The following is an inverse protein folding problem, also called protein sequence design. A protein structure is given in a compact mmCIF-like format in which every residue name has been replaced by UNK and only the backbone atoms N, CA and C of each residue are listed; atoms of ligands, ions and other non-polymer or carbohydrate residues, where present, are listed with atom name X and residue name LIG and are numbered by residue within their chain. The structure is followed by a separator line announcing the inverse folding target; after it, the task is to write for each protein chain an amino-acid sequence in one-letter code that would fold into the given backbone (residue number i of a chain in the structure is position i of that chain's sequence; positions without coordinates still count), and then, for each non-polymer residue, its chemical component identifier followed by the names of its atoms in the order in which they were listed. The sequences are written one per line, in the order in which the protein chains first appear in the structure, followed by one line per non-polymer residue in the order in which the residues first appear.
data_IF_681267105188
#
_entry.id   IF_681267105188
#
_cell.length_a   1.000
_cell.length_b   1.000
_cell.length_c   1.000
_cell.angle_alpha   90.00
_cell.angle_beta   90.00
_cell.angle_gamma   90.00
#
_symmetry.space_group_name_H-M   'P 1'
#
loop_
_entity.id
_entity.type
_entity.pdbx_description
1 polymer ?
#
# COMPACT_ATOMS: atom_id res chain seq x y z
N UNK A 1 -1.56 2.71 -40.04
CA UNK A 1 -1.96 3.27 -39.22
C UNK A 1 -2.08 3.45 -38.52
N UNK A 2 -1.87 2.82 -38.24
CA UNK A 2 -1.65 3.61 -37.36
C UNK A 2 -2.48 2.86 -36.32
N UNK A 3 -2.47 2.11 -36.91
CA UNK A 3 -2.64 1.61 -35.31
C UNK A 3 -2.16 2.18 -34.61
N UNK A 4 -2.91 2.73 -34.21
CA UNK A 4 -1.97 3.39 -32.70
C UNK A 4 -2.77 2.25 -32.38
N UNK A 5 -1.62 2.82 -30.87
CA UNK A 5 -1.70 1.22 -29.87
C UNK A 5 -3.24 2.02 -29.17
N UNK A 6 -3.45 1.20 -28.20
CA UNK A 6 -5.07 1.16 -27.76
C UNK A 6 -4.61 2.63 -26.63
N UNK A 7 -5.78 3.54 -26.42
CA UNK A 7 -5.39 4.67 -25.31
C UNK A 7 -5.32 3.75 -24.50
N UNK A 8 -4.31 4.86 -23.45
CA UNK A 8 -4.05 3.48 -22.06
C UNK A 8 -5.18 4.28 -21.11
N UNK A 9 -5.18 3.37 -20.15
CA UNK A 9 -6.60 3.07 -19.14
C UNK A 9 -6.48 3.66 -18.29
N UNK A 10 -7.06 3.62 -17.65
CA UNK A 10 -6.79 3.81 -15.98
C UNK A 10 -6.36 2.77 -15.25
N UNK A 11 -6.16 1.59 -16.20
CA UNK A 11 -5.77 0.50 -15.87
C UNK A 11 -4.02 0.54 -16.28
N UNK A 12 -4.03 1.24 -16.98
CA UNK A 12 -2.02 1.17 -17.21
C UNK A 12 -1.49 1.88 -15.44
N UNK A 13 -1.42 1.28 -14.86
CA UNK A 13 -1.03 0.96 -13.70
C UNK A 13 0.23 0.64 -13.79
N UNK A 14 1.67 1.06 -13.59
CA UNK A 14 3.15 0.24 -13.64
C UNK A 14 3.35 0.08 -11.92
N UNK A 15 4.02 -1.02 -11.66
CA UNK A 15 5.14 -0.98 -10.53
C UNK A 15 6.62 -0.82 -10.80
N UNK A 16 7.18 0.14 -10.38
CA UNK A 16 8.99 -0.35 -10.33
C UNK A 16 9.40 -0.18 -8.69
N UNK A 17 10.25 -0.17 -8.95
CA UNK A 17 10.96 -0.43 -7.32
C UNK A 17 11.29 0.99 -7.07
N UNK A 18 11.13 1.53 -6.13
CA UNK A 18 11.03 2.96 -5.80
C UNK A 18 12.27 3.58 -5.82
N UNK A 19 13.35 4.69 -5.99
CA UNK A 19 14.46 4.83 -5.60
C UNK A 19 14.35 6.20 -4.97
N UNK A 20 15.37 6.62 -4.49
CA UNK A 20 15.76 7.81 -4.46
C UNK A 20 15.10 9.10 -4.68
N UNK A 21 14.86 9.26 -6.12
CA UNK A 21 14.56 10.08 -6.81
C UNK A 21 12.80 10.18 -6.86
N UNK A 22 12.28 9.39 -6.20
CA UNK A 22 10.60 8.90 -6.14
C UNK A 22 10.80 9.93 -4.30
N UNK A 23 11.26 9.77 -3.17
CA UNK A 23 11.24 10.08 -2.07
C UNK A 23 10.70 11.61 -2.04
N UNK A 24 11.06 12.47 -2.35
CA UNK A 24 10.27 13.68 -1.99
C UNK A 24 8.58 14.00 -2.60
N UNK A 25 8.31 13.23 -3.93
CA UNK A 25 6.86 13.23 -3.67
C UNK A 25 5.93 12.61 -3.09
N UNK A 26 7.00 11.13 -2.60
CA UNK A 26 6.37 10.16 -1.86
C UNK A 26 6.09 11.02 -0.15
N UNK A 27 7.13 11.76 0.00
CA UNK A 27 6.94 12.64 0.90
C UNK A 27 6.32 13.99 0.69
N UNK A 28 5.83 14.18 0.17
CA UNK A 28 4.78 15.30 -0.29
C UNK A 28 3.06 14.52 0.00
N UNK A 29 3.34 13.32 -0.63
CA UNK A 29 1.97 13.02 -0.40
C UNK A 29 1.71 12.07 1.12
N UNK A 30 2.37 11.85 1.91
CA UNK A 30 1.75 11.56 2.98
C UNK A 30 1.94 12.77 4.35
N UNK A 31 2.13 13.87 3.98
CA UNK A 31 1.63 15.13 4.24
C UNK A 31 0.36 15.74 4.82
N UNK A 32 -0.69 14.70 3.26
CA UNK A 32 -1.88 15.61 3.33
C UNK A 32 -2.85 14.79 4.80
N UNK A 33 -2.92 15.72 5.59
CA UNK A 33 -4.04 15.75 6.95
C UNK A 33 -4.86 14.38 6.81
N UNK A 34 -5.76 14.62 5.86
CA UNK A 34 -7.02 14.03 5.14
C UNK A 34 -6.47 12.53 5.03
N UNK A 35 -5.23 12.09 4.13
CA UNK A 35 -4.82 10.53 4.31
C UNK A 35 -4.23 10.09 5.41
N UNK A 36 -3.54 11.67 6.25
CA UNK A 36 -3.03 11.03 7.64
C UNK A 36 -4.72 10.46 8.53
N UNK A 37 -5.25 10.93 8.45
CA UNK A 37 -6.55 10.52 9.05
C UNK A 37 -7.03 9.02 8.83
N UNK A 38 -7.59 9.30 7.77
CA UNK A 38 -8.00 8.36 7.40
C UNK A 38 -7.02 6.78 7.57
N UNK A 39 -5.49 7.04 7.27
CA UNK A 39 -4.72 5.30 7.86
C UNK A 39 -4.44 5.29 8.83
N UNK A 40 -4.79 6.68 9.62
CA UNK A 40 -4.83 6.44 11.38
C UNK A 40 -2.88 6.73 11.75
N UNK A 41 -2.52 7.24 10.51
CA UNK A 41 -0.88 7.72 10.62
C UNK A 41 -0.65 9.20 10.56
N UNK A 42 0.45 9.25 11.67
CA UNK A 42 0.87 10.58 11.61
C UNK A 42 2.18 11.01 10.41
N UNK A 43 1.86 11.70 10.20
CA UNK A 43 3.10 12.54 8.71
C UNK A 43 4.21 12.71 9.62
N UNK A 44 5.42 11.75 9.15
CA UNK A 44 6.40 11.96 9.38
C UNK A 44 7.02 13.45 8.97
N UNK A 45 7.80 14.05 9.67
CA UNK A 45 8.45 15.23 9.11
C UNK A 45 9.82 14.72 8.30
N UNK A 46 10.64 15.92 7.06
CA UNK A 46 11.14 15.29 5.97
C UNK A 46 12.47 14.79 6.56
N UNK A 47 13.29 15.21 7.38
CA UNK A 47 14.14 13.72 8.03
C UNK A 47 14.23 12.78 8.63
N UNK A 48 12.77 12.53 9.16
CA UNK A 48 12.48 11.07 9.65
C UNK A 48 12.40 10.15 8.40
N UNK A 49 11.17 10.99 7.62
CA UNK A 49 10.78 10.52 6.24
C UNK A 49 12.07 9.91 5.89
N UNK A 50 13.13 10.55 5.50
CA UNK A 50 14.16 9.81 4.31
C UNK A 50 14.84 8.79 5.00
N UNK A 51 15.59 8.78 6.44
CA UNK A 51 15.90 8.02 7.05
C UNK A 51 14.80 7.25 7.17
N UNK A 52 13.79 6.65 7.32
CA UNK A 52 13.16 5.49 7.47
C UNK A 52 12.89 5.31 5.95
N UNK A 53 13.21 5.83 5.09
CA UNK A 53 12.98 5.05 3.53
C UNK A 53 14.21 4.31 3.06
N UNK A 54 15.59 5.38 3.55
CA UNK A 54 16.73 5.09 3.47
C UNK A 54 17.34 3.50 4.01
N UNK A 55 16.28 3.70 5.34
CA UNK A 55 16.48 2.19 5.85
C UNK A 55 15.39 1.27 5.35
N UNK A 56 14.34 1.32 4.63
CA UNK A 56 13.37 0.19 4.06
C UNK A 56 14.25 0.45 2.71
N UNK A 57 14.69 1.00 2.05
CA UNK A 57 15.63 1.10 0.89
C UNK A 57 16.73 -0.32 0.67
N UNK A 58 17.67 -0.24 1.98
CA UNK A 58 18.57 -0.88 2.25
C UNK A 58 18.21 -2.27 2.60
N UNK A 59 17.33 -2.57 3.25
CA UNK A 59 16.30 -3.94 3.75
C UNK A 59 16.04 -5.17 2.19
N UNK A 60 16.53 -5.37 1.72
CA UNK A 60 16.79 -6.83 1.14
C UNK A 60 15.19 -7.43 1.02
N UNK A 61 14.95 -7.34 2.29
CA UNK A 61 13.52 -8.42 2.62
C UNK A 61 12.58 -7.67 1.97
N UNK A 62 12.27 -6.30 2.52
CA UNK A 62 11.23 -5.38 1.91
C UNK A 62 11.51 -5.53 0.36
N UNK A 63 9.48 -5.42 -0.04
CA UNK A 63 9.66 -5.55 -1.90
C UNK A 63 8.79 -3.57 -1.13
N UNK A 64 9.52 -2.68 -2.52
CA UNK A 64 8.71 -1.54 -2.03
C UNK A 64 8.79 -1.22 -3.45
N UNK A 65 7.71 -0.46 -4.50
CA UNK A 65 7.18 -0.20 -5.48
C UNK A 65 6.64 1.09 -5.68
N UNK A 66 7.20 1.81 -6.56
CA UNK A 66 6.46 3.06 -6.90
C UNK A 66 4.91 2.89 -7.59
N UNK A 67 4.05 3.23 -7.38
CA UNK A 67 2.76 3.10 -8.39
C UNK A 67 3.22 4.25 -9.27
N UNK A 68 3.15 4.14 -10.68
CA UNK A 68 2.74 5.09 -12.11
C UNK A 68 1.48 4.75 -12.19
N UNK A 69 1.10 6.01 -12.53
CA UNK A 69 -0.25 5.61 -12.99
C UNK A 69 -0.41 7.11 -14.28
N UNK A 70 -0.70 6.52 -15.94
CA UNK A 70 -0.22 7.46 -16.21
C UNK A 70 1.04 8.28 -16.53
N UNK A 71 1.89 7.46 -15.92
CA UNK A 71 3.61 8.10 -15.75
C UNK A 71 3.80 9.00 -14.72
N UNK A 72 2.82 9.35 -13.85
CA UNK A 72 2.65 10.06 -13.00
C UNK A 72 3.26 8.68 -11.39
N UNK A 73 3.51 9.51 -10.51
CA UNK A 73 4.29 9.20 -9.21
C UNK A 73 2.61 9.09 -8.34
N UNK A 74 1.74 8.29 -8.53
CA UNK A 74 0.45 8.07 -7.68
C UNK A 74 0.49 7.73 -6.02
N UNK A 75 1.68 7.01 -5.86
CA UNK A 75 2.17 6.36 -4.63
C UNK A 75 2.84 4.95 -4.47
N UNK A 76 3.05 4.59 -3.33
CA UNK A 76 3.62 3.56 -3.07
C UNK A 76 3.15 1.86 -2.35
N UNK A 77 3.15 0.93 -3.06
CA UNK A 77 2.99 -0.19 -1.90
C UNK A 77 4.17 -1.21 -1.91
N UNK A 78 3.82 -1.97 -1.16
CA UNK A 78 5.13 -2.90 -0.44
C UNK A 78 4.68 -3.99 0.61
N UNK A 79 5.45 -4.95 0.38
CA UNK A 79 5.71 -6.33 1.05
C UNK A 79 6.45 -6.14 2.49
N UNK A 80 6.25 -6.14 3.34
CA UNK A 80 7.34 -6.18 4.83
C UNK A 80 6.37 -7.46 5.62
N UNK A 81 8.05 -7.43 6.63
CA UNK A 81 7.75 -8.39 7.69
C UNK A 81 7.46 -7.71 8.84
N UNK A 82 6.49 -8.25 9.82
CA UNK A 82 6.27 -7.63 11.23
C UNK A 82 5.86 -8.67 12.15
N UNK A 83 6.04 -8.73 13.28
CA UNK A 83 5.48 -9.43 14.11
C UNK A 83 5.63 -10.92 13.77
N UNK A 84 5.95 -11.45 12.71
CA UNK A 84 5.77 -12.83 11.87
C UNK A 84 5.43 -12.71 11.09
N UNK A 85 4.23 -11.82 10.91
CA UNK A 85 3.72 -11.99 9.41
C UNK A 85 4.26 -11.38 8.20
N UNK A 86 3.73 -11.57 7.22
CA UNK A 86 4.16 -10.96 6.33
C UNK A 86 2.68 -10.46 5.57
N UNK A 87 3.52 -8.68 5.87
CA UNK A 87 2.20 -7.42 5.56
C UNK A 87 2.54 -6.94 4.20
N UNK A 88 1.13 -6.73 3.35
CA UNK A 88 1.10 -5.51 2.43
C UNK A 88 0.34 -4.24 3.00
N UNK A 89 0.95 -2.99 2.19
CA UNK A 89 0.59 -2.09 2.81
C UNK A 89 0.93 -1.17 1.93
N UNK A 90 0.28 0.20 1.67
CA UNK A 90 0.57 1.09 0.24
C UNK A 90 -0.31 2.62 0.74
N UNK A 91 0.63 3.75 0.35
CA UNK A 91 -0.21 4.86 0.46
C UNK A 91 -0.29 5.22 -1.13
N UNK A 92 -1.53 6.31 -1.41
CA UNK A 92 -2.03 6.68 -2.20
C UNK A 92 -2.03 7.97 -2.23
N UNK A 93 -1.66 9.21 -3.34
CA UNK A 93 -1.66 10.18 -2.77
C UNK A 93 -3.26 10.75 -2.89
N UNK A 94 -3.50 11.37 -2.57
CA UNK A 94 -5.21 12.09 -2.51
C UNK A 94 -5.51 12.48 -4.06
N UNK A 95 -4.75 13.05 -4.33
CA UNK A 95 -5.12 13.21 -5.95
C UNK A 95 -5.63 12.44 -6.79
N UNK A 96 -4.96 11.17 -6.37
CA UNK A 96 -5.11 10.01 -7.56
C UNK A 96 -6.40 9.31 -6.53
N UNK A 97 -6.83 9.43 -5.33
CA UNK A 97 -8.43 8.58 -5.05
C UNK A 97 -9.33 8.69 -5.76
N UNK A 98 -9.89 7.45 -5.68
CA UNK A 98 -11.35 7.63 -6.38
C UNK A 98 -10.96 7.19 -7.51
N UNK A 99 -9.98 6.75 -8.05
CA UNK A 99 -9.61 6.00 -9.90
C UNK A 99 -9.29 4.56 -9.55
N UNK A 100 -8.92 4.07 -8.77
CA UNK A 100 -9.09 2.49 -8.53
C UNK A 100 -8.08 2.23 -8.65
N UNK A 101 -6.35 3.38 -8.26
CA UNK A 101 -5.69 2.78 -8.58
C UNK A 101 -5.26 1.92 -7.76
N UNK A 102 -5.63 2.16 -6.11
CA UNK A 102 -5.03 0.88 -5.29
C UNK A 102 -5.65 -0.32 -5.22
N UNK A 103 -6.55 -1.08 -5.92
CA UNK A 103 -6.96 -1.84 -6.51
C UNK A 103 -5.84 -2.62 -7.17
N UNK A 104 -5.79 -1.71 -8.37
CA UNK A 104 -4.98 -1.80 -9.54
C UNK A 104 -3.92 -2.41 -9.10
N UNK A 105 -3.21 -1.57 -8.48
CA UNK A 105 -1.70 -1.90 -7.72
C UNK A 105 -1.60 -3.13 -7.30
N UNK A 106 -2.57 -3.44 -6.12
CA UNK A 106 -2.65 -4.63 -5.47
C UNK A 106 -2.62 -5.41 -6.01
N UNK A 107 -3.63 -6.03 -7.13
CA UNK A 107 -3.71 -6.54 -8.27
C UNK A 107 -2.29 -6.98 -8.89
N UNK A 108 -1.89 -6.18 -9.34
CA UNK A 108 -0.46 -6.19 -10.18
C UNK A 108 0.55 -6.52 -9.54
N UNK A 109 0.86 -6.21 -7.68
CA UNK A 109 1.34 -6.54 -6.90
C UNK A 109 1.52 -8.21 -6.54
N UNK A 110 0.04 -8.65 -6.43
CA UNK A 110 -0.31 -9.85 -6.28
C UNK A 110 0.09 -10.81 -7.45
N UNK A 111 -0.19 -10.13 -8.44
CA UNK A 111 0.48 -10.98 -9.70
C UNK A 111 2.36 -11.52 -9.54
N UNK A 112 2.55 -10.59 -9.27
CA UNK A 112 4.27 -10.97 -8.99
C UNK A 112 4.58 -11.31 -7.67
N UNK A 113 3.92 -11.63 -6.39
CA UNK A 113 4.31 -11.78 -5.33
C UNK A 113 3.53 -12.93 -4.74
N UNK A 114 4.27 -14.14 -4.69
CA UNK A 114 3.18 -15.11 -4.34
C UNK A 114 2.47 -15.74 -3.01
N UNK A 115 3.67 -14.90 -2.35
CA UNK A 115 4.12 -15.36 -0.77
C UNK A 115 2.45 -15.15 0.01
N UNK A 116 2.53 -16.51 0.51
CA UNK A 116 0.80 -16.57 0.95
C UNK A 116 1.02 -16.84 2.51
N UNK A 117 0.49 -16.56 3.90
CA UNK A 117 -0.16 -15.93 3.74
C UNK A 117 -0.53 -14.60 3.59
N UNK A 118 -0.63 -13.60 3.29
CA UNK A 118 -0.54 -12.14 3.43
C UNK A 118 -1.55 -11.58 3.90
N UNK A 119 -1.03 -10.51 5.14
CA UNK A 119 -2.09 -10.01 6.24
C UNK A 119 -1.64 -8.27 5.53
N UNK A 120 -3.07 -7.69 6.25
CA UNK A 120 -3.09 -6.56 6.00
C UNK A 120 -3.61 -5.57 7.25
N UNK A 121 -3.25 -4.89 7.45
CA UNK A 121 -3.21 -3.70 8.52
C UNK A 121 -4.23 -2.60 8.13
N UNK A 122 -5.26 -2.37 8.31
CA UNK A 122 -6.42 -1.41 7.66
C UNK A 122 -7.36 -0.62 9.45
N UNK A 123 -7.23 0.53 9.53
CA UNK A 123 -7.77 1.12 10.35
C UNK A 123 -9.35 1.47 10.08
N UNK A 124 -9.70 1.02 11.43
CA UNK A 124 -11.26 0.54 11.23
C UNK A 124 -12.26 0.93 10.22
N UNK A 125 -12.26 2.10 10.23
CA UNK A 125 -12.84 3.45 9.85
C UNK A 125 -12.59 3.68 8.29
N UNK A 126 -11.77 3.08 7.74
CA UNK A 126 -10.94 3.51 6.56
C UNK A 126 -11.97 2.05 5.44
N UNK A 127 -12.83 2.46 5.53
CA UNK A 127 -13.78 1.85 4.35
C UNK A 127 -12.95 1.46 3.00
N UNK A 128 -12.43 2.82 2.54
CA UNK A 128 -11.95 2.26 0.86
C UNK A 128 -10.61 1.28 1.03
N UNK A 129 -10.23 1.28 1.91
CA UNK A 129 -9.05 0.58 1.74
C UNK A 129 -9.45 -1.05 1.96
N UNK A 130 -10.57 -0.84 2.74
CA UNK A 130 -11.37 -2.46 3.21
C UNK A 130 -11.64 -2.70 2.27
N UNK A 131 -12.32 -2.11 1.43
CA UNK A 131 -12.82 -2.15 0.00
C UNK A 131 -11.72 -2.66 -0.96
N UNK A 132 -10.80 -2.36 -1.27
CA UNK A 132 -9.41 -2.85 -2.02
C UNK A 132 -9.07 -4.53 -1.82
N UNK A 133 -9.05 -4.20 -0.43
CA UNK A 133 -8.37 -5.66 -0.18
C UNK A 133 -9.46 -6.80 -0.43
N UNK A 134 -10.78 -5.91 0.20
CA UNK A 134 -11.87 -7.48 -0.36
C UNK A 134 -11.96 -7.79 -1.61
N UNK A 135 -11.76 -6.69 -2.98
CA UNK A 135 -11.86 -6.73 -4.22
C UNK A 135 -10.55 -7.56 -4.59
N UNK A 136 -9.48 -7.36 -3.77
CA UNK A 136 -8.31 -8.05 -4.55
C UNK A 136 -8.48 -9.60 -3.61
N UNK A 137 -9.33 -10.12 -3.18
CA UNK A 137 -9.23 -11.44 -2.31
C UNK A 137 -9.28 -11.86 -0.88
N UNK A 138 -8.94 -10.65 -0.35
CA UNK A 138 -8.54 -10.49 1.08
C UNK A 138 -9.77 -10.57 2.01
N UNK A 139 -9.98 -11.48 2.94
CA UNK A 139 -10.98 -11.69 3.61
C UNK A 139 -10.79 -11.25 5.49
N UNK A 140 -11.59 -11.01 6.40
CA UNK A 140 -11.43 -10.65 7.81
C UNK A 140 -11.09 -12.09 8.53
N UNK A 141 -9.75 -11.09 8.86
CA UNK A 141 -9.25 -12.61 10.20
C UNK A 141 -10.40 -12.27 11.11
N UNK A 142 -10.41 -13.45 12.05
CA UNK A 142 -11.22 -13.49 13.10
C UNK A 142 -11.02 -13.18 14.16
N UNK A 143 -11.55 -12.87 15.35
CA UNK A 143 -11.30 -12.21 16.40
C UNK A 143 -10.41 -12.70 17.11
N UNK A 144 -9.68 -14.22 17.24
CA UNK A 144 -8.69 -14.84 17.85
C UNK A 144 -7.29 -14.02 17.11
N UNK A 145 -7.39 -14.22 15.68
CA UNK A 145 -6.14 -13.47 14.92
C UNK A 145 -5.96 -12.01 15.07
N UNK A 146 -6.67 -11.37 15.12
CA UNK A 146 -6.93 -9.96 15.29
C UNK A 146 -6.27 -9.66 16.95
N UNK A 147 -7.29 -10.12 17.97
CA UNK A 147 -6.61 -10.37 19.50
C UNK A 147 -5.30 -10.58 19.18
N UNK A 148 -4.49 -11.52 18.69
CA UNK A 148 -3.34 -12.14 18.97
C UNK A 148 -2.23 -10.88 18.17
N UNK A 149 -2.89 -10.08 17.38
CA UNK A 149 -2.09 -9.56 16.81
C UNK A 149 -1.87 -7.53 17.47
N UNK A 150 -3.00 -7.44 18.19
CA UNK A 150 -3.29 -6.30 18.83
C UNK A 150 -1.96 -6.07 20.01
N UNK A 151 -1.76 -4.94 19.91
CA UNK A 151 -0.39 -4.68 20.45
C UNK A 151 -0.55 -3.48 21.76
N UNK A 152 -1.76 -3.77 22.37
CA UNK A 152 -2.40 -2.58 23.28
C UNK A 152 -2.32 -1.56 22.97
N UNK A 153 -2.45 -1.04 21.58
CA UNK A 153 -2.93 0.24 20.83
C UNK A 153 -4.45 0.40 21.14
N UNK A 154 -4.73 2.00 21.00
CA UNK A 154 -5.99 2.67 21.03
C UNK A 154 -6.97 2.66 19.91
N UNK A 155 -5.80 2.56 19.08
CA UNK A 155 -5.93 2.25 17.41
C UNK A 155 -6.95 1.10 16.94
N UNK A 156 -7.98 1.41 16.74
CA UNK A 156 -8.88 0.38 15.98
C UNK A 156 -8.48 0.11 14.77
N UNK A 157 -8.06 -1.01 14.33
CA UNK A 157 -7.83 -1.65 13.54
C UNK A 157 -8.13 -3.10 13.05
N UNK A 158 -8.66 -3.36 11.86
CA UNK A 158 -9.17 -4.48 11.43
C UNK A 158 -7.89 -5.20 10.76
N UNK A 159 -7.83 -6.43 10.74
CA UNK A 159 -6.61 -7.68 10.13
C UNK A 159 -7.28 -8.27 9.12
N UNK A 160 -7.07 -8.13 7.48
CA UNK A 160 -7.57 -8.87 6.79
C UNK A 160 -6.20 -10.11 6.36
N UNK A 161 -6.61 -11.01 5.58
CA UNK A 161 -5.56 -11.94 5.29
C UNK A 161 -6.05 -12.25 3.93
N UNK A 162 -5.18 -12.65 2.75
CA UNK A 162 -5.16 -12.98 1.67
C UNK A 162 -4.52 -14.67 1.84
N UNK A 163 -5.31 -15.77 1.69
CA UNK A 163 -4.46 -17.20 1.82
C UNK A 163 -4.38 -17.33 0.61
N UNK A 164 -3.55 -18.58 0.74
CA UNK A 164 -3.46 -19.44 -0.54
C UNK A 164 -4.46 -20.47 -0.72
N UNK A 165 -4.88 -20.82 -1.85
CA UNK A 165 -5.48 -21.48 -2.74
C UNK A 165 -4.83 -23.07 -2.68
#
# INVERSE_FOLDING_TARGET
MATHAPVPRTSDILLRDVTEGDLPILFEQQMDPEANRMAAFPARERDAFMAHWAKILSDATTIKKTILSEGQIAGHIGIFEQSGRTLVGYWIGKQYWGKGIATKALSALLDQVKARPLYAHVAKHNLGSIRVLEKCGFTMCDEDEMAADAGGEDIEEVLLVLRGT
#
